data_IF_626364196337
#
_entry.id   IF_626364196337
#
_cell.length_a   1.000
_cell.length_b   1.000
_cell.length_c   1.000
_cell.angle_alpha   90.00
_cell.angle_beta   90.00
_cell.angle_gamma   90.00
#
_symmetry.space_group_name_H-M   'P 1'
#
loop_
_entity.id
_entity.type
_entity.pdbx_description
1 polymer ?
#
# COMPACT_ATOMS: atom_id res chain seq x y z
N UNK A 1 10.69 7.01 -7.97
CA UNK A 1 9.63 5.97 -6.82
C UNK A 1 10.29 5.40 -7.25
N UNK A 2 10.66 4.20 -6.02
CA UNK A 2 11.03 2.78 -5.95
C UNK A 2 9.70 1.60 -5.35
N UNK A 3 9.39 1.16 -6.53
CA UNK A 3 8.65 -0.05 -5.86
C UNK A 3 8.80 -1.26 -5.75
N UNK A 4 8.66 -1.78 -4.44
CA UNK A 4 8.89 -3.34 -3.58
C UNK A 4 7.56 -4.24 -3.84
N UNK A 5 7.76 -5.43 -4.55
CA UNK A 5 6.56 -6.55 -4.12
C UNK A 5 6.80 -7.16 -2.86
N UNK A 6 5.72 -7.71 -2.71
CA UNK A 6 6.04 -8.48 -1.08
C UNK A 6 4.87 -9.82 -1.63
N UNK A 7 4.87 -10.88 -2.03
CA UNK A 7 4.47 -12.49 -1.79
C UNK A 7 4.10 -13.16 -0.54
N UNK A 8 3.31 -14.38 -0.88
CA UNK A 8 3.56 -15.26 0.08
C UNK A 8 2.05 -14.78 1.05
N UNK A 9 2.90 -15.83 2.68
CA UNK A 9 2.70 -15.54 4.07
C UNK A 9 3.96 -15.16 4.76
N UNK A 10 3.75 -13.59 4.82
CA UNK A 10 4.69 -13.04 6.13
C UNK A 10 4.00 -13.37 7.30
N UNK A 11 4.14 -14.42 7.75
CA UNK A 11 3.60 -15.38 9.38
C UNK A 11 4.76 -14.28 9.95
N UNK A 12 6.08 -14.28 9.34
CA UNK A 12 7.62 -14.69 10.48
C UNK A 12 8.15 -13.65 10.08
N UNK A 13 9.08 -13.05 10.69
CA UNK A 13 10.15 -11.67 10.17
C UNK A 13 11.38 -12.99 8.98
N UNK A 14 11.20 -11.49 8.07
CA UNK A 14 12.27 -12.36 6.74
C UNK A 14 12.61 -10.65 6.17
N UNK A 15 13.71 -10.37 5.50
CA UNK A 15 14.05 -9.97 4.74
C UNK A 15 13.36 -9.55 3.81
N UNK A 16 12.52 -8.35 3.78
CA UNK A 16 11.54 -7.82 2.22
C UNK A 16 12.39 -6.53 1.91
N UNK A 17 11.91 -7.08 0.07
CA UNK A 17 12.12 -5.74 -0.52
C UNK A 17 11.84 -4.65 0.16
N UNK A 18 12.49 -3.50 0.47
CA UNK A 18 12.09 -1.98 0.63
C UNK A 18 11.79 -1.27 -0.84
N UNK A 19 10.89 -0.52 -0.30
CA UNK A 19 10.21 0.34 -1.48
C UNK A 19 9.77 1.66 -1.27
N UNK A 20 9.70 2.57 -1.66
CA UNK A 20 8.33 3.67 -1.39
C UNK A 20 7.10 3.44 -2.12
N UNK A 21 6.60 2.53 -2.86
CA UNK A 21 5.45 2.03 -3.13
C UNK A 21 5.67 0.39 -2.65
N UNK A 22 4.83 -0.31 -2.16
CA UNK A 22 4.92 -1.35 -1.76
C UNK A 22 3.90 -2.13 -1.94
N UNK A 23 4.00 -3.38 -3.09
CA UNK A 23 2.40 -3.61 -4.07
C UNK A 23 2.37 -5.14 -2.92
N UNK A 24 1.29 -5.27 -2.38
CA UNK A 24 0.74 -6.29 -2.12
C UNK A 24 0.08 -7.47 -2.32
N UNK A 25 -0.40 -7.36 -3.51
CA UNK A 25 -0.75 -8.25 -4.96
C UNK A 25 -0.63 -9.85 -4.29
N UNK A 26 0.49 -10.33 -4.12
CA UNK A 26 0.82 -11.33 -4.02
C UNK A 26 0.76 -11.87 -2.52
N UNK A 27 0.71 -11.24 -1.56
CA UNK A 27 0.20 -11.36 -0.14
C UNK A 27 -0.72 -12.18 0.09
N UNK A 28 -0.95 -13.17 0.83
CA UNK A 28 -1.49 -14.00 1.39
C UNK A 28 -2.12 -13.80 2.48
N UNK A 29 -1.24 -13.29 3.44
CA UNK A 29 -1.71 -13.32 5.07
C UNK A 29 -0.21 -12.42 5.51
N UNK A 30 -0.66 -11.48 6.87
CA UNK A 30 0.40 -10.47 7.37
C UNK A 30 0.61 -11.43 8.89
N UNK A 31 1.81 -11.33 9.89
CA UNK A 31 2.40 -11.36 10.81
C UNK A 31 1.95 -10.18 11.17
N UNK A 32 1.95 -10.30 13.06
CA UNK A 32 1.63 -9.09 13.86
C UNK A 32 3.27 -8.17 13.57
N UNK A 33 4.47 -8.46 13.34
CA UNK A 33 5.29 -8.37 12.95
C UNK A 33 5.88 -7.15 11.65
N UNK A 34 4.67 -7.30 10.73
CA UNK A 34 4.70 -6.29 9.53
C UNK A 34 4.23 -5.50 10.10
N UNK A 35 2.92 -5.29 11.25
CA UNK A 35 2.26 -3.87 12.22
C UNK A 35 3.67 -3.27 12.38
N UNK A 36 4.96 -3.86 12.97
CA UNK A 36 5.34 -3.35 13.51
C UNK A 36 6.62 -2.52 12.82
N UNK A 37 6.67 -3.48 11.63
CA UNK A 37 8.03 -2.83 10.51
C UNK A 37 7.27 -1.32 9.87
N UNK A 38 5.94 -1.15 9.71
CA UNK A 38 4.78 0.07 8.86
C UNK A 38 5.02 0.88 10.16
N UNK A 39 4.76 0.75 10.98
CA UNK A 39 4.88 1.92 12.25
C UNK A 39 6.10 2.27 12.00
N UNK A 40 7.33 1.24 11.95
CA UNK A 40 9.37 2.14 11.83
C UNK A 40 9.08 2.69 10.10
N UNK A 41 7.86 2.63 9.34
CA UNK A 41 8.23 2.98 8.09
C UNK A 41 7.35 3.81 7.86
N UNK A 42 6.75 5.09 8.22
CA UNK A 42 5.42 5.73 8.38
C UNK A 42 4.94 6.12 6.98
N UNK A 43 5.72 6.10 6.34
CA UNK A 43 5.76 7.28 4.96
C UNK A 43 5.38 6.19 3.56
N UNK A 44 4.79 4.57 3.54
CA UNK A 44 5.18 3.93 2.85
C UNK A 44 3.66 3.96 2.21
N UNK A 45 3.90 3.81 0.58
CA UNK A 45 2.37 3.45 0.36
C UNK A 45 1.88 2.13 -0.41
N UNK A 46 1.60 1.68 -0.06
CA UNK A 46 0.50 0.30 0.02
C UNK A 46 -0.35 0.15 -1.18
N UNK A 47 -0.05 -0.57 -2.30
CA UNK A 47 -1.11 -1.13 -3.13
C UNK A 47 -1.50 -2.68 -3.37
N UNK A 48 -2.90 -2.56 -4.28
CA UNK A 48 -3.40 -3.85 -4.19
C UNK A 48 -2.96 -5.31 -3.10
N UNK A 49 -3.59 -4.53 -1.81
CA UNK A 49 -4.30 -5.79 -0.97
C UNK A 49 -5.40 -5.97 -1.25
N UNK A 50 -5.81 -7.74 -0.84
CA UNK A 50 -7.42 -7.89 -0.71
C UNK A 50 -7.82 -7.03 0.29
N UNK A 51 -9.53 -6.96 0.38
CA UNK A 51 -9.92 -5.91 0.80
C UNK A 51 -10.31 -6.20 2.88
N UNK A 52 -9.37 -7.97 3.16
CA UNK A 52 -9.71 -8.63 4.39
C UNK A 52 -8.34 -7.28 4.81
N UNK A 53 -7.41 -7.85 4.26
CA UNK A 53 -5.51 -6.88 4.43
C UNK A 53 -5.94 -5.44 4.63
N UNK A 54 -6.62 -5.23 3.97
CA UNK A 54 -6.83 -3.58 4.27
C UNK A 54 -7.49 -3.36 5.56
N UNK A 55 -9.04 -3.84 5.29
CA UNK A 55 -9.39 -3.90 6.61
C UNK A 55 -8.52 -4.07 8.32
N UNK A 56 -7.70 -5.26 8.13
CA UNK A 56 -7.01 -5.98 9.10
C UNK A 56 -5.87 -4.45 9.51
N UNK A 57 -5.05 -4.03 8.31
CA UNK A 57 -4.30 -2.80 8.87
C UNK A 57 -5.03 -1.86 8.47
N UNK A 58 -6.17 -1.47 8.48
CA UNK A 58 -6.71 0.33 8.88
C UNK A 58 -7.15 0.11 10.36
N UNK A 59 -8.06 -1.27 10.36
CA UNK A 59 -8.00 -1.36 12.12
C UNK A 59 -7.24 -1.64 13.20
N UNK A 60 -5.43 -1.78 12.66
CA UNK A 60 -4.84 -1.29 13.17
C UNK A 60 -3.98 -0.30 13.59
N UNK A 61 -4.89 0.76 12.75
CA UNK A 61 -4.57 2.23 13.07
C UNK A 61 -3.23 2.62 12.43
N UNK A 62 -2.68 1.98 11.48
CA UNK A 62 -0.97 1.69 11.14
C UNK A 62 -1.22 3.08 10.03
N UNK A 63 0.31 3.92 10.25
CA UNK A 63 0.60 5.01 9.70
C UNK A 63 0.42 5.01 8.02
N UNK A 64 -0.11 4.05 7.09
CA UNK A 64 0.11 3.98 5.64
C UNK A 64 -0.97 4.29 5.10
N UNK A 65 -0.44 4.60 3.76
CA UNK A 65 -1.61 5.19 2.93
C UNK A 65 -1.94 4.28 1.71
N UNK A 66 -3.10 4.03 1.41
CA UNK A 66 -3.57 3.12 0.25
C UNK A 66 -3.90 3.76 -1.17
N UNK A 67 -3.72 3.04 -1.95
CA UNK A 67 -3.37 3.16 -3.21
C UNK A 67 -4.10 2.31 -3.84
N UNK A 68 -4.70 2.45 -5.17
CA UNK A 68 -5.53 1.20 -6.29
C UNK A 68 -4.56 0.94 -6.76
N UNK A 69 -3.41 1.49 -7.59
CA UNK A 69 -2.78 1.20 -7.92
C UNK A 69 -1.02 1.96 -7.84
N UNK A 70 -0.09 1.03 -8.51
CA UNK A 70 1.47 2.29 -8.36
C UNK A 70 1.24 3.56 -9.06
N UNK A 71 0.54 3.47 -10.21
CA UNK A 71 0.21 4.76 -10.91
C UNK A 71 -0.83 5.89 -10.41
N UNK A 72 -1.25 5.77 -9.09
CA UNK A 72 -2.02 6.48 -8.48
C UNK A 72 -0.63 7.16 -7.10
N UNK A 73 0.57 6.53 -7.11
CA UNK A 73 0.96 7.12 -6.10
C UNK A 73 1.61 8.28 -6.53
N UNK A 74 2.58 8.36 -8.11
CA UNK A 74 2.68 9.61 -8.13
C UNK A 74 2.28 10.88 -8.39
N UNK A 75 0.87 10.58 -8.57
CA UNK A 75 -0.21 12.09 -8.81
C UNK A 75 -0.55 12.61 -7.66
N UNK A 76 0.56 13.20 -6.77
CA UNK A 76 0.42 14.39 -6.02
C UNK A 76 -0.25 15.62 -6.53
N UNK A 77 -1.33 16.03 -6.47
CA UNK A 77 -1.81 16.80 -7.23
C UNK A 77 -2.67 16.85 -8.48
N UNK A 78 -3.76 16.49 -8.30
CA UNK A 78 -4.05 16.86 -9.84
C UNK A 78 -5.57 16.15 -10.49
N UNK A 79 -6.39 16.15 -9.82
CA UNK A 79 -7.55 15.79 -10.80
C UNK A 79 -8.19 14.68 -10.38
N UNK A 80 -8.98 14.04 -9.80
CA UNK A 80 -9.49 12.85 -10.25
C UNK A 80 -9.91 12.58 -11.49
N UNK A 81 -10.26 11.59 -11.92
CA UNK A 81 -11.02 11.32 -13.55
C UNK A 81 -12.01 11.73 -13.91
N UNK A 82 -12.75 11.91 -12.65
CA UNK A 82 -14.60 12.66 -13.08
C UNK A 82 -14.02 14.08 -12.90
N UNK A 83 -13.52 14.71 -12.14
CA UNK A 83 -13.11 16.01 -12.14
C UNK A 83 -12.26 16.63 -13.68
N UNK A 84 -11.63 15.71 -14.58
CA UNK A 84 -11.41 16.04 -15.95
C UNK A 84 -11.77 15.69 -17.07
N UNK A 85 -13.06 14.94 -16.56
CA UNK A 85 -14.26 15.25 -17.52
C UNK A 85 -15.04 16.45 -17.60
N UNK A 86 -15.24 17.06 -16.43
CA UNK A 86 -15.75 18.23 -16.27
C UNK A 86 -15.10 19.30 -16.79
N UNK A 87 -13.93 19.22 -17.42
CA UNK A 87 -13.60 20.62 -18.12
C UNK A 87 -13.28 20.13 -20.00
N UNK A 88 -13.62 19.34 -20.31
CA UNK A 88 -13.76 19.37 -21.50
C UNK A 88 -15.45 19.55 -21.92
N UNK A 89 -16.19 19.20 -20.79
CA UNK A 89 -17.79 20.25 -21.42
C UNK A 89 -17.78 21.32 -21.31
#
# INVERSE_FOLDING_TARGET
>A
MREARWTGELLWPQDLPDGEIIDLSGVISLGTWVHAWLRAHPDRALVAGGAELRSQLTRAELPVRWFASADQVGRRDGVSSSEREMLWN
#
